data_IF_985429911672
#
_entry.id   IF_985429911672
#
_cell.length_a   1.000
_cell.length_b   1.000
_cell.length_c   1.000
_cell.angle_alpha   90.00
_cell.angle_beta   90.00
_cell.angle_gamma   90.00
#
_symmetry.space_group_name_H-M   'P 1'
#
loop_
_entity.id
_entity.type
_entity.pdbx_description
1 polymer ?
#
# COMPACT_ATOMS: atom_id res chain seq x y z
N UNK A 1 1.33 -50.40 -9.65
CA UNK A 1 1.08 -49.76 -10.17
C UNK A 1 1.43 -49.23 -11.12
N UNK A 2 0.52 -49.13 -12.13
CA UNK A 2 0.75 -48.39 -13.41
C UNK A 2 1.66 -47.26 -13.44
N UNK A 3 2.81 -47.56 -14.31
CA UNK A 3 3.84 -46.09 -14.71
C UNK A 3 3.33 -45.24 -15.19
N UNK A 4 2.43 -45.47 -15.26
CA UNK A 4 1.28 -43.86 -15.92
C UNK A 4 0.39 -43.34 -14.43
N UNK A 5 0.49 -44.11 -13.70
CA UNK A 5 -0.12 -43.26 -12.16
C UNK A 5 1.07 -42.66 -11.37
N UNK A 6 2.39 -43.40 -11.80
CA UNK A 6 3.63 -42.88 -11.31
C UNK A 6 3.56 -41.69 -12.03
N UNK A 7 3.72 -42.01 -12.83
CA UNK A 7 4.11 -40.47 -13.88
C UNK A 7 3.15 -38.75 -13.79
N UNK A 8 1.61 -39.63 -12.93
CA UNK A 8 0.65 -38.78 -13.02
C UNK A 8 0.59 -37.89 -11.68
N UNK A 9 1.09 -38.76 -10.80
CA UNK A 9 1.47 -38.79 -9.21
C UNK A 9 2.39 -37.51 -9.15
N UNK A 10 3.85 -37.81 -9.42
CA UNK A 10 5.36 -36.97 -9.97
C UNK A 10 4.73 -35.66 -10.76
N UNK A 11 3.86 -35.72 -11.64
CA UNK A 11 3.62 -34.34 -12.34
C UNK A 11 2.79 -33.77 -11.55
N UNK A 12 1.71 -34.31 -10.23
CA UNK A 12 0.70 -33.44 -9.28
C UNK A 12 1.48 -32.60 -8.87
N UNK A 13 2.96 -33.72 -7.89
CA UNK A 13 3.49 -33.59 -6.85
C UNK A 13 4.59 -32.32 -7.61
N UNK A 14 4.96 -32.45 -8.59
CA UNK A 14 5.75 -31.34 -8.97
C UNK A 14 4.95 -29.97 -9.22
N UNK A 15 3.55 -30.17 -9.94
CA UNK A 15 2.98 -28.72 -10.36
C UNK A 15 2.57 -28.23 -8.92
N UNK A 16 2.26 -29.18 -8.01
CA UNK A 16 2.37 -28.45 -6.10
C UNK A 16 3.28 -27.81 -5.30
N UNK A 17 4.65 -28.53 -5.62
CA UNK A 17 5.85 -27.84 -5.52
C UNK A 17 6.19 -26.47 -6.17
N UNK A 18 5.96 -25.75 -7.22
CA UNK A 18 6.46 -25.25 -8.18
C UNK A 18 4.74 -24.25 -8.44
N UNK A 19 3.79 -24.15 -7.47
CA UNK A 19 2.90 -22.81 -7.19
C UNK A 19 3.41 -22.13 -6.20
N UNK A 20 4.13 -20.95 -6.95
CA UNK A 20 4.46 -19.90 -5.86
C UNK A 20 3.28 -19.40 -5.40
N UNK A 21 2.75 -19.57 -3.79
CA UNK A 21 1.99 -19.26 -3.04
C UNK A 21 2.26 -18.10 -2.84
N UNK A 22 1.28 -16.78 -3.27
CA UNK A 22 1.45 -15.34 -2.62
C UNK A 22 1.74 -15.49 -1.29
N UNK A 23 1.61 -16.30 -0.58
CA UNK A 23 1.88 -15.79 1.12
C UNK A 23 1.11 -15.10 1.05
N UNK A 24 0.57 -14.70 2.99
CA UNK A 24 -0.15 -14.37 3.45
C UNK A 24 -0.51 -12.98 2.57
N UNK A 25 -2.05 -12.63 2.98
CA UNK A 25 -2.22 -11.08 2.64
C UNK A 25 -2.28 -10.85 1.19
N UNK A 26 -1.81 -11.73 0.08
CA UNK A 26 -1.66 -11.46 -1.02
C UNK A 26 -2.50 -12.29 -2.23
N UNK A 27 -2.86 -11.84 -3.15
CA UNK A 27 -3.71 -12.74 -4.19
C UNK A 27 -2.73 -12.76 -5.55
N UNK A 28 -2.88 -13.96 -5.95
CA UNK A 28 -2.70 -13.76 -7.48
C UNK A 28 -3.22 -13.38 -8.33
N UNK A 29 -2.73 -12.14 -9.51
CA UNK A 29 -3.30 -11.41 -9.95
C UNK A 29 -3.05 -11.24 -11.36
N UNK A 30 -3.18 -11.44 -12.82
CA UNK A 30 -3.37 -11.07 -14.19
C UNK A 30 -2.22 -9.68 -14.33
N UNK A 31 -2.56 -8.79 -13.62
CA UNK A 31 -2.80 -7.43 -13.70
C UNK A 31 -1.75 -6.96 -12.44
N UNK A 32 -0.62 -6.95 -11.90
CA UNK A 32 -0.14 -6.38 -10.92
C UNK A 32 0.33 -5.16 -11.11
N UNK A 33 -0.27 -3.49 -11.38
CA UNK A 33 0.57 -2.87 -11.09
C UNK A 33 1.67 -2.58 -10.10
N UNK A 34 2.33 -0.80 -10.35
CA UNK A 34 2.85 -0.87 -9.06
C UNK A 34 1.85 -0.54 -8.52
N UNK A 35 2.12 -1.51 -6.63
CA UNK A 35 1.56 -1.67 -5.55
C UNK A 35 2.59 -0.74 -4.63
N UNK A 36 1.77 0.20 -3.55
CA UNK A 36 2.35 1.04 -2.31
C UNK A 36 3.41 -0.01 -1.50
N UNK A 37 4.34 0.46 -1.11
CA UNK A 37 5.14 -0.23 -0.18
C UNK A 37 5.26 0.45 0.87
N UNK A 38 6.03 -0.11 2.11
CA UNK A 38 6.43 0.54 3.62
C UNK A 38 7.22 1.19 3.16
N UNK A 39 8.48 1.05 2.13
CA UNK A 39 9.62 1.93 1.94
C UNK A 39 8.82 3.37 0.75
N UNK A 40 8.37 3.07 0.45
CA UNK A 40 7.54 4.25 -0.81
C UNK A 40 6.58 3.74 -0.87
N UNK A 41 5.39 4.99 -0.35
CA UNK A 41 4.21 5.08 0.21
C UNK A 41 3.34 6.08 -0.79
N UNK A 42 4.53 6.43 -1.63
CA UNK A 42 3.47 7.47 -2.88
C UNK A 42 3.98 6.57 -4.22
N UNK A 43 3.23 5.82 -4.54
CA UNK A 43 3.44 5.34 -6.02
C UNK A 43 3.68 6.77 -6.77
N UNK A 44 5.03 7.57 -7.00
CA UNK A 44 5.02 8.01 -7.83
C UNK A 44 4.68 7.80 -9.24
N UNK A 45 4.16 8.86 -10.23
CA UNK A 45 3.37 8.69 -11.90
C UNK A 45 4.34 7.83 -12.33
N UNK A 46 5.79 7.58 -12.32
CA UNK A 46 6.14 6.65 -13.13
C UNK A 46 6.02 5.21 -12.92
N UNK A 47 5.04 4.97 -12.69
CA UNK A 47 4.51 3.22 -13.06
C UNK A 47 4.01 3.49 -14.23
N UNK A 48 4.82 3.28 -15.27
CA UNK A 48 4.32 3.47 -16.77
C UNK A 48 4.93 1.53 -17.38
N UNK A 49 4.74 0.77 -16.32
CA UNK A 49 4.93 -0.93 -17.17
C UNK A 49 3.71 -1.25 -17.11
N UNK A 50 3.95 -2.51 -17.91
CA UNK A 50 3.00 -2.92 -18.61
C UNK A 50 2.49 -4.00 -17.21
N UNK A 51 1.35 -4.36 -17.11
CA UNK A 51 0.65 -5.09 -15.91
C UNK A 51 1.51 -6.37 -15.96
N UNK A 52 2.33 -6.60 -14.82
CA UNK A 52 2.71 -8.46 -14.95
C UNK A 52 1.72 -9.48 -14.13
N UNK A 53 1.65 -10.24 -14.79
CA UNK A 53 1.41 -11.53 -13.72
C UNK A 53 2.38 -11.78 -12.46
N UNK A 54 1.41 -11.87 -11.14
CA UNK A 54 2.48 -11.94 -9.62
C UNK A 54 1.16 -11.94 -8.51
N UNK A 55 1.71 -11.86 -7.46
CA UNK A 55 1.32 -11.23 -6.54
C UNK A 55 0.75 -9.65 -5.61
N UNK A 56 -0.20 -9.62 -5.65
CA UNK A 56 -0.83 -8.07 -5.29
C UNK A 56 -1.50 -8.44 -4.21
N UNK A 57 -0.76 -7.60 -2.77
CA UNK A 57 -1.48 -7.69 -1.35
C UNK A 57 -2.97 -7.24 -1.62
N UNK A 58 -3.58 -7.65 -0.22
CA UNK A 58 -5.15 -7.58 -0.69
C UNK A 58 -5.37 -5.81 0.24
N UNK A 59 -6.35 -5.35 -0.44
CA UNK A 59 -6.83 -4.08 0.25
C UNK A 59 -6.49 -4.38 1.91
N UNK A 60 -5.95 -2.82 1.85
CA UNK A 60 -5.19 -2.44 3.16
C UNK A 60 -4.01 -3.23 3.94
N UNK A 61 -3.65 -4.24 2.92
CA UNK A 61 -2.37 -4.50 3.28
C UNK A 61 -1.32 -3.66 2.18
N UNK A 62 -0.23 -3.53 2.67
CA UNK A 62 0.68 -3.02 1.68
C UNK A 62 2.21 -4.42 1.69
N UNK A 63 2.96 -3.97 0.91
CA UNK A 63 3.92 -4.53 0.73
C UNK A 63 5.20 -4.29 1.29
N UNK A 64 5.56 -4.85 2.49
CA UNK A 64 6.88 -4.51 3.04
C UNK A 64 8.19 -5.08 2.35
N UNK A 65 9.29 -5.07 1.56
CA UNK A 65 10.21 -5.12 0.93
C UNK A 65 11.13 -6.02 1.80
N UNK A 66 11.43 -5.58 2.82
CA UNK A 66 12.33 -6.25 4.02
C UNK A 66 12.31 -8.15 4.50
N UNK A 67 10.71 -7.73 4.64
CA UNK A 67 9.97 -9.01 5.02
C UNK A 67 9.48 -10.14 3.82
N UNK A 68 9.47 -9.49 2.26
CA UNK A 68 8.78 -10.09 1.33
C UNK A 68 6.90 -10.33 1.52
N UNK A 69 6.75 -9.44 2.66
CA UNK A 69 5.11 -10.03 2.70
C UNK A 69 4.28 -8.53 2.40
N UNK A 70 2.83 -9.28 2.67
CA UNK A 70 1.90 -8.09 3.10
C UNK A 70 1.37 -8.05 4.06
N UNK A 71 1.66 -6.81 4.81
CA UNK A 71 1.52 -6.13 6.22
C UNK A 71 0.36 -5.59 6.16
N UNK A 72 0.12 -5.00 7.43
CA UNK A 72 -0.88 -3.83 8.04
C UNK A 72 0.03 -2.64 7.59
N UNK A 73 -0.37 -1.85 7.56
CA UNK A 73 0.38 -0.53 7.31
C UNK A 73 0.86 -0.17 8.74
N UNK A 74 0.35 -0.18 9.94
CA UNK A 74 0.42 -0.35 11.22
C UNK A 74 1.75 -1.25 11.87
N UNK A 75 2.58 -2.15 10.94
CA UNK A 75 3.17 -2.99 11.28
C UNK A 75 4.64 -2.69 9.95
N UNK A 76 4.76 -1.74 9.22
CA UNK A 76 5.65 -1.22 8.69
C UNK A 76 6.77 -0.48 9.75
N UNK A 77 8.06 -1.15 8.79
CA UNK A 77 9.14 -0.82 9.75
C UNK A 77 9.48 0.80 9.73
N UNK A 78 9.06 1.22 9.05
CA UNK A 78 8.93 2.70 8.96
C UNK A 78 7.52 3.20 8.39
N UNK A 79 7.21 3.88 9.95
CA UNK A 79 5.68 4.79 9.98
C UNK A 79 5.57 5.73 8.40
N UNK A 80 6.44 6.14 8.05
CA UNK A 80 6.52 6.21 6.40
C UNK A 80 6.49 7.79 6.54
N UNK A 81 5.88 8.38 7.51
CA UNK A 81 5.20 9.41 7.87
C UNK A 81 5.53 9.99 9.37
N UNK A 82 5.51 11.80 9.58
CA UNK A 82 5.68 11.81 10.40
C UNK A 82 4.90 12.05 11.33
N UNK A 83 5.40 12.77 12.47
CA UNK A 83 4.33 12.69 13.75
C UNK A 83 2.60 13.06 13.59
N UNK A 84 2.05 12.64 14.04
CA UNK A 84 0.58 12.90 13.85
C UNK A 84 0.50 12.36 12.45
N UNK A 85 0.72 11.99 11.40
CA UNK A 85 0.14 11.12 10.86
C UNK A 85 -0.06 9.52 10.69
N UNK A 86 -0.90 8.97 9.45
CA UNK A 86 -0.55 7.56 9.34
C UNK A 86 -0.74 7.40 8.18
N UNK A 87 -0.13 6.18 7.51
CA UNK A 87 -0.22 5.76 6.07
C UNK A 87 -1.24 5.30 6.36
N UNK A 88 -2.37 5.86 4.93
CA UNK A 88 -3.64 5.39 5.09
C UNK A 88 -4.23 5.75 3.57
N UNK A 89 -5.11 4.70 2.85
CA UNK A 89 -6.34 4.93 2.00
C UNK A 89 -6.67 5.50 2.47
N UNK A 90 -6.79 6.86 1.43
CA UNK A 90 -7.60 7.65 1.60
C UNK A 90 -8.14 8.41 0.06
N UNK A 91 -9.43 9.29 0.46
CA UNK A 91 -9.85 9.13 -1.03
C UNK A 91 -9.83 11.11 -0.66
N UNK A 92 -9.67 12.11 -1.60
CA UNK A 92 -9.80 13.68 -1.33
C UNK A 92 -8.35 14.50 -0.51
N UNK A 93 -8.68 15.12 -0.47
CA UNK A 93 -7.78 16.48 0.40
C UNK A 93 -8.21 16.20 1.89
N UNK A 94 -6.90 16.56 2.98
CA UNK A 94 -6.73 16.81 3.79
C UNK A 94 -6.66 18.25 4.48
N UNK A 95 -7.08 18.52 5.64
CA UNK A 95 -7.03 19.61 6.05
C UNK A 95 -5.37 20.36 6.21
N UNK A 96 -5.60 21.95 5.70
CA UNK A 96 -4.00 22.68 5.49
C UNK A 96 -3.69 23.70 6.67
N UNK A 97 -3.20 24.38 6.84
CA UNK A 97 -3.23 25.73 7.89
C UNK A 97 -3.73 26.61 6.65
N UNK A 98 -3.29 26.71 5.55
CA UNK A 98 -3.86 27.55 4.95
C UNK A 98 -5.62 27.02 4.45
N UNK A 99 -6.14 25.99 4.84
CA UNK A 99 -7.65 25.80 4.44
C UNK A 99 -7.87 24.42 5.81
N UNK A 100 -7.65 25.15 6.80
CA UNK A 100 -8.43 23.96 7.63
C UNK A 100 -9.31 23.36 7.39
N UNK A 101 -10.38 23.52 6.90
CA UNK A 101 -11.62 22.36 6.45
C UNK A 101 -11.32 21.87 5.06
N UNK A 102 -11.63 21.00 4.34
CA UNK A 102 -11.63 19.86 3.25
C UNK A 102 -12.37 20.50 2.42
N UNK A 103 -12.02 21.04 1.67
CA UNK A 103 -13.03 20.94 0.07
C UNK A 103 -13.74 19.64 -0.32
N UNK A 104 -14.90 20.07 -0.48
CA UNK A 104 -15.59 18.89 -0.92
C UNK A 104 -15.30 18.61 -2.59
N UNK A 105 -14.59 19.24 -3.33
CA UNK A 105 -13.94 19.37 -4.62
C UNK A 105 -12.56 18.40 -4.81
N UNK A 106 -12.22 18.25 -3.96
CA UNK A 106 -10.49 17.26 -4.02
C UNK A 106 -10.50 15.89 -4.70
N UNK A 107 -11.94 15.24 -4.92
CA UNK A 107 -11.82 14.45 -5.08
C UNK A 107 -11.20 13.62 -6.05
N UNK A 108 -10.18 12.98 -5.45
CA UNK A 108 -9.27 11.64 -6.28
C UNK A 108 -10.05 10.92 -6.28
N UNK A 109 -9.38 9.65 -7.06
CA UNK A 109 -9.36 8.19 -6.69
C UNK A 109 -8.86 7.74 -5.49
N UNK A 110 -9.12 6.57 -5.06
CA UNK A 110 -8.75 6.30 -3.82
C UNK A 110 -7.28 5.66 -3.73
N UNK A 111 -6.18 6.46 -3.34
CA UNK A 111 -4.80 6.41 -3.20
C UNK A 111 -4.54 6.19 -1.80
N UNK A 112 -3.20 5.66 -1.34
CA UNK A 112 -2.59 5.88 -0.45
C UNK A 112 -1.43 6.82 -0.23
N UNK A 113 -1.93 7.20 1.13
CA UNK A 113 -0.68 8.67 1.39
C UNK A 113 -0.83 8.63 3.15
N UNK A 114 0.16 9.51 3.54
CA UNK A 114 0.05 10.38 5.08
C UNK A 114 -1.32 11.04 5.15
N UNK A 115 -1.93 10.63 5.88
CA UNK A 115 -3.11 11.29 6.51
C UNK A 115 -2.91 12.15 7.87
N UNK A 116 -2.56 13.33 8.00
CA UNK A 116 -2.86 13.51 9.82
C UNK A 116 -4.11 12.96 10.23
N UNK A 117 -4.24 13.16 11.24
CA UNK A 117 -4.75 12.35 12.73
C UNK A 117 -6.18 13.05 12.66
N UNK A 118 -7.15 12.94 12.47
CA UNK A 118 -8.53 14.07 13.21
C UNK A 118 -7.53 15.30 14.34
N UNK A 119 -8.57 16.27 14.27
CA UNK A 119 -7.63 17.37 14.86
C UNK A 119 -6.52 18.13 14.21
N UNK A 120 -5.52 17.53 13.63
CA UNK A 120 -4.71 18.01 13.08
C UNK A 120 -4.63 18.47 11.35
N UNK A 121 -3.50 19.76 11.24
CA UNK A 121 -4.19 19.82 9.48
C UNK A 121 -2.75 19.80 9.82
N UNK A 122 -2.48 20.22 7.86
CA UNK A 122 -1.10 20.00 7.26
C UNK A 122 -0.73 21.47 7.01
N UNK A 123 0.84 21.87 7.98
CA UNK A 123 1.61 22.59 7.17
C UNK A 123 2.28 22.08 6.02
N UNK A 124 1.87 22.99 5.15
CA UNK A 124 3.28 22.44 3.86
C UNK A 124 3.95 23.25 4.07
N UNK A 125 4.69 24.18 4.36
CA UNK A 125 5.76 24.74 4.53
C UNK A 125 6.64 23.89 5.59
N UNK A 126 6.69 23.41 5.92
CA UNK A 126 7.06 22.48 6.87
C UNK A 126 6.86 20.77 7.17
N UNK A 127 5.89 20.35 6.18
CA UNK A 127 5.62 19.44 5.97
C UNK A 127 5.09 18.32 6.95
N UNK A 128 4.57 19.13 8.22
CA UNK A 128 3.97 18.16 9.26
C UNK A 128 2.51 18.13 9.69
N UNK A 129 2.12 17.29 10.08
CA UNK A 129 0.87 17.16 11.04
C UNK A 129 0.75 18.01 13.02
N UNK A 130 0.27 19.54 12.24
CA UNK A 130 -0.11 20.19 13.75
C UNK A 130 -0.88 20.27 14.09
N UNK A 131 -1.83 21.32 15.29
CA UNK A 131 -2.67 21.81 15.52
C UNK A 131 -3.19 22.92 15.11
N UNK A 132 -4.25 23.37 14.46
CA UNK A 132 -4.97 24.55 14.16
C UNK A 132 -4.68 25.88 14.03
N UNK A 133 -4.58 26.06 15.52
CA UNK A 133 -3.70 26.99 16.31
C UNK A 133 -2.08 27.29 16.31
N UNK A 134 -1.02 26.02 16.25
CA UNK A 134 0.21 26.42 16.10
C UNK A 134 0.05 26.49 14.32
N UNK A 135 -0.40 26.77 13.72
CA UNK A 135 -0.12 27.89 12.54
C UNK A 135 0.22 28.50 11.92
N UNK A 136 1.70 28.77 11.39
CA UNK A 136 2.34 29.55 11.00
C UNK A 136 1.68 31.07 10.66
N UNK A 137 1.73 31.96 10.68
CA UNK A 137 0.92 33.54 10.94
C UNK A 137 1.59 33.84 9.32
#
# INVERSE_FOLDING_TARGET
MSRIVIVSVIVCLVQAILAEDCGPNAVHEEHVGCEPTCETPKITALCATAPQLGCKCLPHFVRDKSKNACVKVEDCPNKGCGDNESYIQTIGCEPTCAQPKVLPRCAAAPHMACRCHEGFVRDKTHNKCIKEHDCPK
#
